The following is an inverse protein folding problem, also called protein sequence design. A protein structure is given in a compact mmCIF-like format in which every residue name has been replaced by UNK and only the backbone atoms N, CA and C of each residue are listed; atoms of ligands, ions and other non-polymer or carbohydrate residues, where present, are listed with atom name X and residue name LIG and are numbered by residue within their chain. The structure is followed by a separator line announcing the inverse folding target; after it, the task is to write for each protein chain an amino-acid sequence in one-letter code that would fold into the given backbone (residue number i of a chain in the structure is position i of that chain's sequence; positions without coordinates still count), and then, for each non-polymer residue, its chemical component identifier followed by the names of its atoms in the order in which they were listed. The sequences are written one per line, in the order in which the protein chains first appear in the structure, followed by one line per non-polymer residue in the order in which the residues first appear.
data_IF_667784177216
#
_entry.id   IF_667784177216
#
_cell.length_a   1.000
_cell.length_b   1.000
_cell.length_c   1.000
_cell.angle_alpha   90.00
_cell.angle_beta   90.00
_cell.angle_gamma   90.00
#
_symmetry.space_group_name_H-M   'P 1'
#
loop_
_entity.id
_entity.type
_entity.pdbx_description
1 polymer ?
#
# COMPACT_ATOMS: atom_id res chain seq x y z
N UNK A 1 -3.05 -24.70 29.46
CA UNK A 1 -2.37 -23.33 28.13
C UNK A 1 -0.96 -23.69 27.93
N UNK A 2 -0.18 -24.07 27.00
CA UNK A 2 1.24 -24.13 26.75
C UNK A 2 2.02 -22.89 26.77
N UNK A 3 3.06 -22.57 27.16
CA UNK A 3 3.37 -20.93 27.59
C UNK A 3 3.69 -20.19 26.41
N UNK A 4 3.67 -18.89 26.24
CA UNK A 4 3.50 -18.89 24.72
C UNK A 4 5.34 -18.64 24.08
N UNK A 5 5.32 -19.34 23.16
CA UNK A 5 6.72 -19.57 22.55
C UNK A 5 7.77 -18.59 22.09
N UNK A 6 8.78 -18.25 23.33
CA UNK A 6 10.02 -17.57 23.48
C UNK A 6 11.10 -18.38 22.41
N UNK A 7 11.60 -17.04 21.53
CA UNK A 7 12.52 -17.29 20.38
C UNK A 7 13.54 -16.01 20.73
N UNK A 8 14.67 -15.97 20.10
CA UNK A 8 15.06 -14.70 20.21
C UNK A 8 16.27 -14.86 18.84
N UNK A 9 16.97 -13.69 18.55
CA UNK A 9 17.56 -13.65 17.05
C UNK A 9 18.71 -12.68 17.55
N UNK A 10 19.84 -12.99 17.35
CA UNK A 10 21.18 -12.34 17.40
C UNK A 10 21.81 -11.20 16.10
N UNK A 11 22.31 -10.65 16.53
CA UNK A 11 22.62 -10.11 15.01
C UNK A 11 22.81 -8.34 15.63
N UNK A 12 24.35 -7.92 14.30
CA UNK A 12 23.49 -6.41 14.00
C UNK A 12 22.34 -5.77 14.14
N UNK A 13 21.93 -4.89 14.81
CA UNK A 13 20.50 -4.48 14.87
C UNK A 13 20.64 -2.97 14.51
N UNK A 14 19.60 -2.81 13.47
CA UNK A 14 19.17 -1.04 13.53
C UNK A 14 17.68 -0.99 13.41
N UNK A 15 16.85 0.20 14.44
CA UNK A 15 15.70 0.38 14.12
C UNK A 15 15.33 1.85 14.49
N UNK A 16 14.21 2.22 14.19
CA UNK A 16 13.97 3.39 14.68
C UNK A 16 12.79 3.44 15.45
N UNK A 17 12.92 4.49 16.64
CA UNK A 17 11.66 4.86 17.60
C UNK A 17 10.83 5.95 17.04
N UNK A 18 11.10 6.30 16.65
CA UNK A 18 10.21 7.86 15.81
C UNK A 18 10.42 7.85 14.38
N UNK A 19 10.41 9.10 13.88
CA UNK A 19 10.86 9.10 12.34
C UNK A 19 11.86 10.46 12.82
N UNK A 20 13.52 9.65 12.02
CA UNK A 20 14.39 10.19 12.49
C UNK A 20 14.95 11.78 11.71
N UNK A 21 13.82 12.51 11.20
CA UNK A 21 13.60 13.52 10.57
C UNK A 21 13.50 14.78 11.43
N UNK A 22 12.84 14.14 12.62
CA UNK A 22 12.09 15.06 13.38
C UNK A 22 12.58 14.90 14.91
N UNK A 23 13.38 13.68 15.24
CA UNK A 23 14.29 13.05 16.37
C UNK A 23 15.35 12.44 15.45
N UNK A 24 16.68 13.31 15.91
CA UNK A 24 18.19 12.60 15.79
C UNK A 24 18.18 11.28 16.79
N UNK A 25 17.55 11.51 18.06
CA UNK A 25 17.72 9.86 18.94
C UNK A 25 16.80 8.64 18.07
N UNK A 26 15.92 9.26 17.37
CA UNK A 26 15.07 7.93 16.61
C UNK A 26 15.67 6.77 16.27
N UNK A 27 16.59 6.97 15.96
CA UNK A 27 17.81 5.67 15.88
C UNK A 27 18.70 4.70 16.49
N UNK A 28 18.22 3.97 16.52
CA UNK A 28 18.75 2.95 17.69
C UNK A 28 19.52 1.88 17.14
N UNK A 29 20.88 1.63 17.09
CA UNK A 29 21.58 0.92 16.70
C UNK A 29 22.60 -0.18 17.61
N UNK A 30 22.36 -1.40 17.58
CA UNK A 30 23.13 -2.49 18.42
C UNK A 30 23.77 -3.49 17.55
N UNK A 31 25.41 -3.09 17.76
CA UNK A 31 26.69 -3.60 16.93
C UNK A 31 26.47 -5.16 17.01
N UNK A 32 26.02 -5.32 18.74
CA UNK A 32 25.75 -6.91 18.99
C UNK A 32 24.57 -6.95 19.78
N UNK A 33 23.17 -7.03 18.77
CA UNK A 33 22.03 -6.98 19.43
C UNK A 33 21.51 -8.61 19.73
N UNK A 34 20.23 -8.30 20.38
CA UNK A 34 19.46 -9.31 20.40
C UNK A 34 17.84 -9.07 20.61
N UNK A 35 17.09 -9.50 19.44
CA UNK A 35 15.37 -8.73 19.32
C UNK A 35 15.33 -10.60 20.18
N UNK A 36 14.28 -10.19 21.34
CA UNK A 36 13.70 -11.28 21.78
C UNK A 36 12.22 -11.38 21.12
N UNK A 37 11.34 -12.67 20.75
CA UNK A 37 10.35 -12.73 20.05
C UNK A 37 9.62 -13.44 20.83
N UNK A 38 8.21 -13.18 21.35
CA UNK A 38 6.86 -13.45 22.15
C UNK A 38 6.04 -13.73 21.48
N UNK A 39 5.28 -15.22 21.03
CA UNK A 39 4.09 -15.03 20.70
C UNK A 39 3.80 -13.94 19.40
N UNK A 40 4.85 -14.26 18.04
CA UNK A 40 4.93 -13.61 17.22
C UNK A 40 5.35 -11.88 17.36
N UNK A 41 5.28 -11.29 18.72
CA UNK A 41 5.48 -9.95 18.30
C UNK A 41 7.01 -9.64 19.31
N UNK A 42 7.60 -8.92 19.26
CA UNK A 42 9.24 -8.21 19.77
C UNK A 42 8.29 -7.43 20.99
N UNK A 43 9.10 -8.33 21.85
CA UNK A 43 9.04 -8.23 23.50
C UNK A 43 10.08 -7.66 23.87
N UNK A 44 11.12 -7.69 23.70
CA UNK A 44 12.42 -6.92 24.09
C UNK A 44 13.43 -7.19 22.69
N UNK A 45 14.48 -5.45 22.75
CA UNK A 45 14.98 -5.75 21.67
C UNK A 45 16.16 -4.55 22.32
N UNK A 46 17.72 -5.06 22.54
CA UNK A 46 18.85 -4.06 23.28
C UNK A 46 20.22 -4.75 23.14
N UNK A 47 21.07 -4.70 23.60
CA UNK A 47 22.49 -5.06 23.68
C UNK A 47 22.60 -6.61 24.36
N UNK A 48 22.95 -7.80 23.00
CA UNK A 48 23.27 -8.93 23.36
C UNK A 48 23.73 -9.19 24.59
N UNK A 49 24.93 -9.03 25.75
CA UNK A 49 25.05 -9.08 27.04
C UNK A 49 23.87 -9.23 28.28
N UNK A 50 22.99 -8.13 28.09
CA UNK A 50 22.19 -7.91 29.00
C UNK A 50 20.82 -8.84 28.52
N UNK A 51 20.37 -8.78 27.18
CA UNK A 51 19.24 -9.49 26.82
C UNK A 51 19.71 -11.34 26.84
N UNK A 52 20.82 -11.79 26.86
CA UNK A 52 20.95 -12.90 26.54
C UNK A 52 21.18 -13.50 28.21
N UNK A 53 21.68 -12.57 29.09
CA UNK A 53 21.78 -13.27 30.56
C UNK A 53 20.19 -13.14 31.50
N UNK A 54 19.20 -12.94 30.60
CA UNK A 54 18.06 -12.94 31.09
C UNK A 54 17.14 -13.79 30.65
N UNK A 55 17.30 -14.42 29.15
CA UNK A 55 17.15 -15.54 28.60
C UNK A 55 16.42 -16.46 29.64
N UNK A 56 15.69 -17.39 29.56
CA UNK A 56 15.49 -18.67 30.08
C UNK A 56 16.15 -19.81 29.45
N UNK A 57 17.14 -20.78 30.24
CA UNK A 57 17.78 -21.87 29.71
C UNK A 57 16.93 -22.68 28.67
N UNK A 58 17.58 -22.63 27.43
CA UNK A 58 16.91 -23.78 26.25
C UNK A 58 16.07 -22.37 25.29
N UNK A 59 15.75 -21.34 25.92
CA UNK A 59 15.22 -20.98 24.65
C UNK A 59 16.05 -20.75 22.98
N UNK A 60 15.12 -20.99 22.06
CA UNK A 60 15.53 -20.64 20.51
C UNK A 60 16.54 -19.62 20.23
N UNK A 61 17.59 -19.50 20.32
CA UNK A 61 18.04 -18.54 19.19
C UNK A 61 19.10 -19.19 17.99
N UNK A 62 18.66 -17.91 17.84
CA UNK A 62 19.20 -18.02 15.88
C UNK A 62 20.10 -16.61 15.66
N UNK A 63 20.93 -17.25 15.54
CA UNK A 63 22.47 -16.50 15.20
C UNK A 63 22.86 -15.72 14.10
N UNK A 64 22.19 -14.14 14.10
CA UNK A 64 22.73 -13.49 12.43
C UNK A 64 23.70 -12.19 13.07
N UNK A 65 24.97 -12.82 13.55
CA UNK A 65 26.00 -11.99 13.44
C UNK A 65 26.88 -11.82 12.41
N UNK A 66 27.14 -10.42 11.98
CA UNK A 66 27.99 -10.09 10.94
C UNK A 66 26.81 -10.12 9.94
N UNK A 67 25.46 -9.89 10.00
CA UNK A 67 24.04 -9.68 8.96
C UNK A 67 23.98 -8.40 10.02
N UNK A 68 22.90 -7.50 8.84
CA UNK A 68 22.27 -6.68 9.79
C UNK A 68 20.72 -7.21 9.53
N UNK A 69 20.46 -6.47 10.85
CA UNK A 69 18.83 -7.11 11.17
C UNK A 69 17.61 -5.78 10.76
N UNK A 70 17.46 -5.36 9.99
CA UNK A 70 16.08 -4.05 10.02
C UNK A 70 15.03 -4.41 10.39
N UNK A 71 13.80 -3.35 10.71
CA UNK A 71 12.54 -3.82 10.17
C UNK A 71 12.24 -3.97 9.06
N UNK A 72 11.18 -4.57 8.74
CA UNK A 72 10.56 -5.26 7.15
C UNK A 72 9.89 -3.79 6.59
N UNK A 73 10.61 -3.55 5.54
CA UNK A 73 9.72 -2.28 4.62
C UNK A 73 8.23 -2.40 4.29
N UNK A 74 7.88 -1.36 4.39
CA UNK A 74 6.00 -0.99 4.08
C UNK A 74 6.29 -0.16 2.44
N UNK A 75 5.76 -1.11 1.59
CA UNK A 75 5.33 -0.74 0.43
C UNK A 75 4.29 -0.09 0.46
N UNK A 76 4.06 1.30 0.50
CA UNK A 76 2.41 1.79 0.49
C UNK A 76 2.12 2.12 -0.52
N UNK A 77 2.33 1.67 -1.84
CA UNK A 77 1.57 1.38 -3.25
C UNK A 77 2.33 0.64 -4.07
N UNK A 78 1.72 -0.58 -4.84
CA UNK A 78 2.22 -1.22 -5.82
C UNK A 78 0.70 -1.86 -6.55
N UNK A 79 1.14 -2.87 -7.17
CA UNK A 79 -0.27 -3.22 -8.21
C UNK A 79 -0.11 -4.79 -8.58
N UNK A 80 -0.54 -5.78 -7.91
CA UNK A 80 -0.14 -7.19 -7.80
C UNK A 80 -0.42 -7.73 -9.55
N UNK A 81 -1.63 -7.12 -10.19
CA UNK A 81 -1.89 -7.21 -11.30
C UNK A 81 -1.33 -7.11 -12.52
N UNK A 82 -0.11 -6.58 -12.08
CA UNK A 82 1.05 -5.64 -12.93
C UNK A 82 2.32 -6.47 -13.10
N UNK A 83 2.07 -7.72 -12.33
CA UNK A 83 3.80 -7.94 -12.15
C UNK A 83 4.39 -8.50 -13.58
N UNK A 84 3.45 -9.20 -14.41
CA UNK A 84 3.64 -9.41 -15.47
C UNK A 84 4.67 -8.19 -16.75
N UNK A 85 4.17 -7.12 -16.50
CA UNK A 85 4.41 -6.28 -17.17
C UNK A 85 5.30 -4.86 -16.59
N UNK A 86 6.29 -5.59 -15.92
CA UNK A 86 7.37 -4.86 -15.00
C UNK A 86 8.18 -4.98 -16.27
N UNK A 87 8.93 -3.40 -15.79
CA UNK A 87 9.58 -2.91 -17.10
C UNK A 87 9.29 -2.84 -18.93
N UNK A 88 7.96 -2.86 -18.82
CA UNK A 88 7.46 -2.62 -20.03
C UNK A 88 7.97 -1.44 -20.55
N UNK A 89 7.62 -1.02 -21.86
CA UNK A 89 8.03 0.29 -22.71
C UNK A 89 7.04 1.75 -21.99
N UNK A 90 8.52 2.12 -21.37
CA UNK A 90 7.03 3.22 -20.59
C UNK A 90 7.16 4.50 -21.73
N UNK A 91 5.59 4.94 -21.31
CA UNK A 91 4.64 5.58 -22.44
C UNK A 91 4.16 7.10 -21.31
N UNK A 92 3.54 7.84 -21.92
CA UNK A 92 2.53 8.82 -20.76
C UNK A 92 1.86 7.59 -19.82
N UNK A 93 1.30 7.84 -19.08
CA UNK A 93 -0.11 7.30 -18.35
C UNK A 93 -0.94 6.52 -18.86
N UNK A 94 -1.66 7.61 -19.65
CA UNK A 94 -2.94 7.06 -20.30
C UNK A 94 -2.86 5.92 -21.19
N UNK A 95 -1.68 6.34 -22.28
CA UNK A 95 -1.84 5.06 -22.94
C UNK A 95 -0.94 3.98 -22.78
N UNK A 96 -0.03 4.17 -21.74
CA UNK A 96 0.15 2.69 -20.58
C UNK A 96 -0.54 2.15 -19.89
N UNK A 97 -1.74 2.61 -19.31
CA UNK A 97 -3.34 2.22 -18.71
C UNK A 97 -3.70 1.42 -20.37
N UNK A 98 -3.89 1.38 -21.38
CA UNK A 98 -4.63 1.02 -22.58
C UNK A 98 -3.72 0.01 -23.12
N UNK A 99 -2.45 0.46 -23.17
CA UNK A 99 -1.66 -0.31 -23.69
C UNK A 99 -1.13 -1.92 -23.00
N UNK A 100 -0.59 -1.82 -21.93
CA UNK A 100 -0.09 -2.91 -21.00
C UNK A 100 -1.21 -3.00 -19.84
N UNK A 101 -1.28 -1.92 -19.16
CA UNK A 101 -2.23 -2.47 -17.81
C UNK A 101 -3.53 -3.06 -18.05
N UNK A 102 -4.72 -2.33 -18.44
CA UNK A 102 -6.08 -3.03 -18.75
C UNK A 102 -5.84 -4.46 -19.60
N UNK A 103 -5.24 -4.89 -20.56
CA UNK A 103 -4.62 -5.97 -21.03
C UNK A 103 -4.61 -7.17 -20.20
N UNK A 104 -3.44 -7.00 -19.03
CA UNK A 104 -3.00 -7.11 -17.85
C UNK A 104 -3.89 -7.89 -17.40
N UNK A 105 -4.19 -6.63 -16.41
CA UNK A 105 -5.81 -6.67 -15.72
C UNK A 105 -6.80 -7.64 -16.01
N UNK A 106 -7.27 -7.90 -17.43
CA UNK A 106 -8.42 -8.51 -17.67
C UNK A 106 -7.66 -10.04 -17.24
N UNK A 107 -6.90 -10.82 -17.74
CA UNK A 107 -6.53 -12.34 -16.97
C UNK A 107 -6.84 -12.42 -15.56
N UNK A 108 -7.04 -11.34 -14.71
CA UNK A 108 -7.58 -11.69 -13.00
C UNK A 108 -8.78 -12.14 -13.08
N UNK A 109 -9.27 -12.06 -14.10
CA UNK A 109 -10.78 -12.79 -14.07
C UNK A 109 -11.19 -14.29 -13.85
N UNK A 110 -10.11 -14.81 -14.52
CA UNK A 110 -9.48 -16.02 -14.30
C UNK A 110 -9.13 -16.64 -12.74
N UNK A 111 -9.67 -17.05 -11.84
CA UNK A 111 -8.97 -17.21 -10.00
C UNK A 111 -7.38 -18.12 -10.29
N UNK A 112 -7.87 -18.93 -11.43
CA UNK A 112 -6.28 -19.96 -11.12
C UNK A 112 -4.70 -19.07 -11.51
N UNK A 113 -5.14 -17.66 -12.26
CA UNK A 113 -4.46 -17.13 -13.24
C UNK A 113 -3.81 -16.07 -12.02
N UNK A 114 -4.96 -15.48 -11.14
CA UNK A 114 -4.73 -14.62 -9.88
C UNK A 114 -4.20 -15.51 -8.95
N UNK A 115 -4.57 -16.50 -8.13
CA UNK A 115 -3.83 -17.33 -7.21
C UNK A 115 -2.34 -17.65 -7.72
N UNK A 116 -1.94 -18.11 -8.72
CA UNK A 116 -0.48 -18.27 -9.13
C UNK A 116 0.19 -16.99 -8.67
N UNK A 117 -0.27 -15.61 -9.83
CA UNK A 117 0.47 -14.10 -9.41
C UNK A 117 0.52 -13.66 -7.83
N UNK A 118 -0.72 -14.19 -7.11
CA UNK A 118 -0.81 -13.42 -6.09
C UNK A 118 0.79 -14.22 -5.35
N UNK A 119 0.76 -15.58 -5.43
CA UNK A 119 1.61 -16.32 -4.70
C UNK A 119 2.75 -15.96 -5.21
N UNK A 120 3.15 -15.84 -6.38
CA UNK A 120 4.74 -15.29 -6.88
C UNK A 120 4.38 -13.99 -6.16
N UNK A 121 4.23 -12.96 -6.56
CA UNK A 121 4.33 -11.64 -6.02
C UNK A 121 4.20 -11.33 -4.48
N UNK A 122 3.79 -12.31 -3.49
CA UNK A 122 4.16 -12.65 -1.88
C UNK A 122 5.33 -12.73 -1.92
N UNK A 123 5.30 -13.79 -2.52
CA UNK A 123 6.67 -14.37 -2.34
C UNK A 123 8.44 -13.44 -2.88
N UNK A 124 8.13 -12.51 -4.07
CA UNK A 124 9.13 -11.27 -4.22
C UNK A 124 8.65 -10.18 -3.26
N UNK A 125 7.91 -9.79 -3.16
CA UNK A 125 8.18 -9.05 -2.17
C UNK A 125 8.71 -9.62 -0.53
N UNK A 126 8.48 -10.45 0.23
CA UNK A 126 9.17 -11.07 0.97
C UNK A 126 10.73 -11.09 0.60
N UNK A 127 10.79 -11.77 -0.48
CA UNK A 127 12.64 -11.57 -1.29
C UNK A 127 13.25 -10.41 -1.02
N UNK A 128 12.63 -9.25 -1.56
CA UNK A 128 12.61 -7.82 -1.62
C UNK A 128 13.04 -7.37 -0.04
N UNK A 129 12.47 -8.15 1.19
CA UNK A 129 12.56 -7.60 2.63
C UNK A 129 11.21 -6.41 2.84
N UNK A 130 10.21 -6.62 2.02
CA UNK A 130 8.34 -6.20 2.29
C UNK A 130 7.71 -6.88 2.85
N UNK A 131 7.44 -6.52 4.10
CA UNK A 131 6.65 -7.18 5.19
C UNK A 131 5.11 -6.64 4.84
N UNK A 132 4.77 -5.48 4.90
CA UNK A 132 3.98 -4.71 5.04
C UNK A 132 3.40 -4.10 3.28
N UNK A 133 2.62 -4.37 2.77
CA UNK A 133 2.14 -3.90 1.48
C UNK A 133 0.42 -3.34 1.30
N UNK A 134 0.73 -2.06 1.17
CA UNK A 134 -0.93 -1.57 0.31
C UNK A 134 -0.73 -1.57 -1.18
N UNK A 135 -1.81 -3.08 -1.54
CA UNK A 135 -1.25 -3.61 -2.51
C UNK A 135 -3.22 -2.97 -3.83
N UNK A 136 -2.96 -2.46 -4.61
CA UNK A 136 -4.00 -2.43 -5.71
C UNK A 136 -4.40 -4.16 -6.33
N UNK A 137 -5.42 -4.51 -5.90
CA UNK A 137 -5.89 -6.05 -7.12
C UNK A 137 -6.59 -5.61 -8.56
N UNK A 138 -7.84 -6.52 -8.63
CA UNK A 138 -8.39 -5.78 -9.65
C UNK A 138 -10.17 -5.68 -9.10
N UNK A 139 -11.00 -5.04 -10.22
CA UNK A 139 -12.26 -5.19 -9.98
C UNK A 139 -13.23 -6.71 -10.15
N UNK A 140 -12.11 -7.49 -9.94
CA UNK A 140 -12.48 -8.97 -9.38
C UNK A 140 -12.60 -9.60 -8.51
N UNK A 141 -13.80 -9.35 -7.59
CA UNK A 141 -13.52 -10.10 -6.38
C UNK A 141 -12.67 -11.25 -6.11
N UNK A 142 -12.01 -12.51 -6.95
CA UNK A 142 -11.91 -13.57 -6.68
C UNK A 142 -10.24 -12.92 -6.50
N UNK A 143 -9.79 -12.32 -7.09
CA UNK A 143 -8.51 -11.48 -7.55
C UNK A 143 -8.40 -11.00 -6.36
N UNK A 144 -8.81 -10.49 -5.26
CA UNK A 144 -9.07 -9.69 -3.96
C UNK A 144 -8.43 -10.98 -3.32
N UNK A 145 -9.61 -12.19 -2.98
CA UNK A 145 -9.12 -13.27 -2.66
C UNK A 145 -8.25 -13.73 -2.64
N UNK A 146 -7.71 -14.39 -3.58
CA UNK A 146 -6.40 -14.75 -4.21
C UNK A 146 -5.03 -14.27 -3.66
N UNK A 147 -5.03 -13.22 -3.72
CA UNK A 147 -3.89 -12.08 -2.62
C UNK A 147 -4.04 -11.90 -1.42
N UNK A 148 -5.14 -11.90 -1.14
CA UNK A 148 -5.24 -12.06 0.93
C UNK A 148 -4.75 -13.57 1.13
N UNK A 149 -5.57 -14.54 1.00
CA UNK A 149 -4.90 -15.93 0.63
C UNK A 149 -3.71 -16.43 0.55
N UNK A 150 -2.70 -16.05 -0.38
CA UNK A 150 -1.40 -15.98 -0.72
C UNK A 150 -0.82 -15.25 0.53
N UNK A 151 -1.14 -13.68 0.77
CA UNK A 151 -0.82 -12.91 2.06
C UNK A 151 -0.33 -14.04 3.38
N UNK A 152 -2.29 -14.54 3.75
CA UNK A 152 -2.40 -14.96 5.11
C UNK A 152 -1.98 -15.83 4.99
N UNK A 153 -1.24 -16.99 4.00
CA UNK A 153 0.03 -18.29 4.39
C UNK A 153 1.20 -18.17 4.78
N UNK A 154 1.39 -16.55 4.25
CA UNK A 154 3.20 -16.13 4.40
C UNK A 154 2.86 -15.22 5.70
N UNK A 155 1.85 -14.74 6.80
CA UNK A 155 1.23 -14.12 7.25
C UNK A 155 1.79 -12.83 7.00
N UNK A 156 1.72 -11.99 5.92
CA UNK A 156 2.38 -10.99 5.86
C UNK A 156 1.07 -10.14 6.50
N UNK A 157 1.60 -8.76 6.52
CA UNK A 157 0.91 -7.76 6.69
C UNK A 157 0.67 -6.95 5.09
N UNK A 158 -0.89 -7.28 5.06
CA UNK A 158 -1.71 -6.76 3.29
C UNK A 158 -2.57 -6.01 3.71
N UNK A 159 -2.44 -4.77 2.89
CA UNK A 159 -3.50 -4.07 2.84
C UNK A 159 -3.96 -4.27 1.12
N UNK A 160 -5.37 -4.34 1.34
CA UNK A 160 -5.88 -4.52 -0.05
C UNK A 160 -7.52 -4.57 -0.42
N UNK A 161 -7.99 -4.26 -1.85
CA UNK A 161 -9.35 -4.38 -1.81
C UNK A 161 -9.98 -4.07 -3.15
N UNK A 162 -11.03 -4.42 -3.62
CA UNK A 162 -11.38 -4.45 -4.76
C UNK A 162 -11.31 -3.13 -5.24
N UNK A 163 -10.86 -3.05 -6.77
CA UNK A 163 -10.83 -1.62 -7.39
C UNK A 163 -12.28 -1.49 -7.92
N UNK A 164 -12.86 0.18 -7.75
CA UNK A 164 -14.22 0.50 -8.03
C UNK A 164 -13.94 1.06 -9.02
N UNK A 165 -14.46 0.86 -10.70
CA UNK A 165 -14.33 1.66 -11.59
C UNK A 165 -15.79 1.30 -12.52
N UNK A 166 -16.35 2.31 -12.69
CA UNK A 166 -17.59 1.85 -13.65
C UNK A 166 -17.95 3.33 -14.78
N UNK A 167 -17.15 3.63 -15.22
CA UNK A 167 -16.71 4.68 -16.50
C UNK A 167 -15.32 4.54 -16.75
N UNK A 168 -15.39 5.16 -17.94
CA UNK A 168 -13.90 5.32 -18.89
C UNK A 168 -12.96 4.24 -18.41
N UNK A 169 -13.28 2.97 -19.08
CA UNK A 169 -12.36 1.95 -18.61
C UNK A 169 -13.16 0.63 -19.50
N UNK A 170 -12.00 -0.10 -19.69
CA UNK A 170 -12.74 -1.50 -20.84
C UNK A 170 -13.86 -1.86 -20.01
N UNK A 171 -14.53 -2.55 -20.95
CA UNK A 171 -15.99 -2.85 -20.59
C UNK A 171 -15.96 -4.09 -19.55
N UNK A 172 -14.41 -4.84 -20.07
CA UNK A 172 -14.31 -6.49 -18.89
C UNK A 172 -13.61 -5.99 -18.08
N UNK A 173 -13.49 -4.43 -17.38
CA UNK A 173 -13.02 -3.95 -16.12
C UNK A 173 -14.07 -3.16 -15.70
N UNK A 174 -15.00 -2.93 -16.44
CA UNK A 174 -16.23 -1.82 -16.15
C UNK A 174 -16.75 -2.72 -14.67
N UNK A 175 -17.21 -2.13 -14.12
CA UNK A 175 -17.89 -2.69 -12.64
C UNK A 175 -19.70 -1.72 -12.33
N UNK A 176 -20.04 -2.47 -11.61
CA UNK A 176 -21.42 -1.57 -11.30
C UNK A 176 -21.56 -1.16 -10.22
N UNK A 177 -22.01 -0.12 -9.79
CA UNK A 177 -22.22 0.58 -8.29
C UNK A 177 -22.60 -0.72 -6.92
N UNK A 178 -23.89 -1.33 -7.50
CA UNK A 178 -24.19 -2.63 -7.22
C UNK A 178 -23.44 -3.52 -6.77
N UNK A 179 -22.59 -3.59 -7.81
CA UNK A 179 -21.62 -5.07 -7.92
C UNK A 179 -20.86 -4.45 -6.68
N UNK A 180 -20.43 -3.48 -6.98
CA UNK A 180 -18.92 -2.61 -5.89
C UNK A 180 -19.43 -3.03 -4.74
N UNK A 181 -20.79 -2.42 -4.06
CA UNK A 181 -21.14 -2.45 -2.47
C UNK A 181 -21.46 -3.62 -1.96
N UNK A 182 -21.73 -4.29 -3.12
CA UNK A 182 -21.92 -5.93 -2.23
C UNK A 182 -20.63 -6.90 -2.35
N UNK A 183 -20.06 -6.59 -3.06
CA UNK A 183 -18.84 -7.74 -3.08
C UNK A 183 -17.52 -6.78 -2.29
N UNK A 184 -17.57 -5.19 -2.43
CA UNK A 184 -16.80 -4.81 -0.85
C UNK A 184 -17.13 -5.20 0.51
N UNK A 185 -18.37 -5.15 0.60
CA UNK A 185 -18.86 -5.72 1.74
C UNK A 185 -18.53 -6.95 2.23
N UNK A 186 -18.80 -7.84 1.44
CA UNK A 186 -18.18 -9.44 1.60
C UNK A 186 -17.20 -9.88 1.73
N UNK A 187 -16.01 -9.01 0.87
CA UNK A 187 -14.56 -8.81 1.09
C UNK A 187 -14.08 -8.35 2.57
N UNK A 188 -14.71 -7.59 2.80
CA UNK A 188 -14.45 -6.78 4.40
C UNK A 188 -15.29 -7.35 4.95
N UNK A 189 -16.26 -8.23 5.24
CA UNK A 189 -16.45 -9.63 5.87
C UNK A 189 -15.51 -10.58 6.52
N UNK A 190 -14.86 -10.95 5.05
CA UNK A 190 -14.44 -12.12 4.92
C UNK A 190 -13.24 -11.71 5.43
N UNK A 191 -12.35 -10.59 5.62
CA UNK A 191 -10.86 -10.12 5.32
C UNK A 191 -10.63 -9.52 6.16
N UNK A 192 -11.26 -8.59 6.47
CA UNK A 192 -10.74 -6.73 7.18
C UNK A 192 -10.62 -7.62 8.76
N UNK A 193 -9.41 -7.68 9.52
CA UNK A 193 -9.23 -7.68 10.95
C UNK A 193 -8.64 -9.20 11.45
N UNK A 194 -8.43 -10.33 9.85
CA UNK A 194 -8.26 -11.29 10.03
C UNK A 194 -6.57 -11.34 10.11
N UNK A 195 -6.13 -11.88 10.91
CA UNK A 195 -4.34 -11.80 11.29
C UNK A 195 -3.97 -10.65 11.18
N UNK A 196 -3.35 -10.14 10.13
CA UNK A 196 -2.69 -9.26 9.29
C UNK A 196 -3.31 -8.54 8.42
N UNK A 197 -4.17 -9.19 7.69
CA UNK A 197 -4.73 -8.43 6.46
C UNK A 197 -6.22 -7.39 7.06
N UNK A 198 -5.97 -6.26 6.35
CA UNK A 198 -6.93 -4.72 6.39
C UNK A 198 -7.17 -5.16 4.85
N UNK A 199 -8.45 -4.27 5.05
CA UNK A 199 -9.05 -4.04 3.67
C UNK A 199 -8.91 -2.70 3.39
N UNK A 200 -8.89 -1.88 1.99
CA UNK A 200 -9.10 -0.92 1.37
C UNK A 200 -9.92 -0.24 0.36
N UNK A 201 -10.87 0.66 0.47
CA UNK A 201 -11.84 0.67 -0.23
C UNK A 201 -11.00 1.64 -1.02
N UNK A 202 -10.85 0.58 -2.53
CA UNK A 202 -10.13 1.22 -3.74
C UNK A 202 -10.99 1.54 -4.81
N UNK A 203 -11.41 3.18 -4.87
CA UNK A 203 -11.37 3.32 -5.85
C UNK A 203 -10.20 3.90 -7.13
N UNK A 204 -10.19 3.60 -8.33
CA UNK A 204 -8.71 2.96 -8.95
C UNK A 204 -8.43 4.85 -9.03
N UNK A 205 -8.96 5.86 -9.28
CA UNK A 205 -8.61 7.08 -9.70
C UNK A 205 -10.22 8.02 -10.24
N UNK A 206 -10.00 9.15 -10.18
CA UNK A 206 -11.46 9.94 -9.79
C UNK A 206 -11.86 9.76 -11.64
N UNK A 207 -11.54 9.79 -12.81
CA UNK A 207 -12.05 9.64 -13.90
C UNK A 207 -12.07 8.28 -13.74
N UNK A 208 -12.04 7.74 -13.90
CA UNK A 208 -12.72 6.12 -13.60
C UNK A 208 -13.89 5.66 -12.79
N UNK A 209 -14.40 6.93 -12.01
CA UNK A 209 -15.50 6.23 -10.77
C UNK A 209 -16.76 7.42 -11.48
N UNK A 210 -18.06 7.29 -11.43
CA UNK A 210 -18.96 8.02 -11.66
C UNK A 210 -19.00 8.71 -10.41
N UNK A 211 -19.86 9.84 -10.22
CA UNK A 211 -20.12 10.73 -8.68
C UNK A 211 -21.13 9.54 -7.79
N UNK A 212 -21.67 8.67 -8.36
CA UNK A 212 -22.03 7.76 -6.98
C UNK A 212 -21.29 7.10 -6.78
N UNK A 213 -20.38 6.27 -7.52
CA UNK A 213 -19.44 5.42 -6.83
C UNK A 213 -18.60 6.06 -6.35
N UNK A 214 -18.00 7.48 -6.34
CA UNK A 214 -17.18 8.01 -5.32
C UNK A 214 -18.20 8.14 -4.21
N UNK A 215 -19.05 8.51 -3.97
CA UNK A 215 -20.17 8.78 -2.94
C UNK A 215 -20.16 7.02 -2.62
N UNK A 216 -20.54 6.09 -2.78
CA UNK A 216 -20.51 4.97 -2.58
C UNK A 216 -19.12 4.62 -2.03
N UNK A 217 -18.13 4.59 -2.08
CA UNK A 217 -16.44 4.73 -1.23
C UNK A 217 -16.62 5.24 -0.32
N UNK A 218 -17.04 6.58 -0.90
CA UNK A 218 -16.95 7.71 1.05
C UNK A 218 -18.06 6.72 2.07
N UNK A 219 -19.02 6.23 1.45
CA UNK A 219 -20.25 5.53 2.34
C UNK A 219 -19.58 4.28 3.27
N UNK A 220 -18.68 3.72 2.02
CA UNK A 220 -18.05 2.11 2.91
C UNK A 220 -17.34 2.80 3.81
N UNK A 221 -16.40 3.71 3.24
CA UNK A 221 -14.75 4.47 3.93
C UNK A 221 -15.61 4.77 5.71
N UNK A 222 -16.69 5.14 5.69
CA UNK A 222 -17.59 6.10 7.07
C UNK A 222 -17.84 4.66 7.63
N UNK A 223 -18.83 3.98 6.94
CA UNK A 223 -19.81 2.50 7.81
C UNK A 223 -18.83 1.73 8.19
N UNK A 224 -17.55 1.53 7.93
CA UNK A 224 -16.44 0.53 8.00
C UNK A 224 -15.19 0.76 8.97
N UNK A 225 -15.19 1.24 10.21
CA UNK A 225 -13.95 1.71 11.24
C UNK A 225 -13.07 0.74 10.75
N UNK A 226 -11.78 1.47 10.26
CA UNK A 226 -10.68 0.67 10.50
C UNK A 226 -10.32 0.20 9.01
N UNK A 227 -11.06 -0.09 8.18
CA UNK A 227 -10.65 -0.26 6.85
C UNK A 227 -9.69 1.09 6.32
N UNK A 228 -8.92 0.82 5.28
CA UNK A 228 -8.31 1.70 4.74
C UNK A 228 -8.90 2.65 3.33
N UNK A 229 -8.48 3.22 2.89
CA UNK A 229 -8.87 4.01 1.90
C UNK A 229 -7.44 3.65 0.69
N UNK A 230 -7.64 3.81 -0.29
CA UNK A 230 -5.96 3.95 -1.13
C UNK A 230 -7.14 4.54 -3.04
N UNK A 231 -6.10 5.12 -3.77
CA UNK A 231 -6.52 5.45 -4.63
C UNK A 231 -5.15 6.31 -5.33
N UNK A 232 -5.37 6.10 -6.49
CA UNK A 232 -4.25 7.37 -7.50
C UNK A 232 -4.61 8.92 -7.62
N UNK A 233 -3.66 9.51 -7.47
CA UNK A 233 -3.90 11.35 -7.08
C UNK A 233 -2.94 12.42 -7.99
N UNK A 234 -3.63 12.58 -8.82
CA UNK A 234 -2.32 14.06 -9.61
C UNK A 234 -1.30 13.67 -9.75
N UNK A 235 -0.83 12.03 -10.29
CA UNK A 235 0.05 11.63 -11.26
C UNK A 235 0.15 12.16 -12.71
N UNK A 236 0.04 12.65 -13.11
CA UNK A 236 0.01 12.88 -14.73
C UNK A 236 -0.86 14.36 -14.73
N UNK A 237 -0.26 15.29 -15.79
CA UNK A 237 -1.08 16.47 -15.99
C UNK A 237 -2.31 16.24 -16.65
N UNK A 238 -2.27 15.22 -17.36
CA UNK A 238 -3.77 15.11 -18.24
C UNK A 238 -4.51 14.45 -17.63
N UNK A 239 -4.24 13.80 -16.94
CA UNK A 239 -5.29 12.84 -15.61
C UNK A 239 -5.64 14.08 -14.98
N UNK A 240 -4.77 14.97 -14.48
CA UNK A 240 -5.83 16.62 -13.48
C UNK A 240 -6.32 17.05 -14.71
N UNK A 241 -5.96 17.56 -15.69
CA UNK A 241 -7.28 18.40 -17.14
C UNK A 241 -8.17 16.94 -17.04
N UNK A 242 -8.18 16.02 -16.91
CA UNK A 242 -9.36 15.13 -17.22
C UNK A 242 -10.24 15.22 -16.22
N UNK A 243 -9.66 14.86 -14.88
CA UNK A 243 -10.11 15.20 -13.30
C UNK A 243 -11.15 16.64 -13.52
N UNK A 244 -11.02 17.68 -13.72
CA UNK A 244 -11.24 18.72 -13.63
C UNK A 244 -12.16 19.18 -14.66
N UNK A 245 -12.35 18.40 -16.08
CA UNK A 245 -13.54 18.07 -16.80
C UNK A 245 -14.69 17.31 -16.33
N UNK A 246 -13.96 16.29 -15.53
CA UNK A 246 -15.44 15.36 -15.26
C UNK A 246 -16.01 15.98 -13.83
N UNK A 247 -15.08 17.05 -13.15
CA UNK A 247 -15.65 17.07 -12.10
C UNK A 247 -15.25 18.89 -11.64
N UNK A 248 -15.94 19.71 -12.63
CA UNK A 248 -16.09 21.67 -12.73
C UNK A 248 -16.19 22.20 -11.31
N UNK A 249 -17.23 21.28 -10.71
CA UNK A 249 -17.39 22.30 -9.01
C UNK A 249 -16.16 21.52 -8.49
N UNK A 250 -15.51 20.59 -8.53
CA UNK A 250 -14.15 20.68 -7.49
C UNK A 250 -13.49 21.51 -7.48
N UNK A 251 -12.63 22.47 -6.81
CA UNK A 251 -11.33 23.30 -6.68
C UNK A 251 -10.31 22.54 -7.34
N UNK A 252 -9.90 21.77 -6.88
CA UNK A 252 -8.76 21.04 -7.15
C UNK A 252 -9.13 18.99 -7.53
N UNK A 253 -8.29 18.51 -7.97
CA UNK A 253 -8.14 17.04 -7.97
C UNK A 253 -8.56 16.27 -6.62
N UNK A 254 -7.67 16.76 -5.61
CA UNK A 254 -7.89 16.43 -4.42
C UNK A 254 -9.46 16.39 -3.43
N UNK A 255 -9.88 18.05 -4.07
CA UNK A 255 -11.28 18.14 -3.64
C UNK A 255 -12.37 17.31 -3.82
N UNK A 256 -12.25 16.69 -5.52
CA UNK A 256 -13.26 16.20 -5.49
C UNK A 256 -13.38 14.58 -4.50
N UNK A 257 -11.93 14.06 -3.92
CA UNK A 257 -12.06 13.05 -3.50
C UNK A 257 -12.63 13.60 -1.62
N UNK A 258 -12.31 14.80 -1.20
CA UNK A 258 -12.98 15.58 -0.01
C UNK A 258 -14.32 15.46 -0.21
N UNK A 259 -14.93 16.06 -1.09
CA UNK A 259 -16.39 16.69 -1.55
C UNK A 259 -17.07 15.11 -1.37
N UNK A 260 -16.80 13.85 -1.30
CA UNK A 260 -16.74 12.14 -1.69
C UNK A 260 -16.56 11.85 0.12
N UNK A 261 -15.91 12.69 0.86
CA UNK A 261 -16.05 11.78 2.17
C UNK A 261 -14.97 10.94 2.11
N UNK A 262 -13.69 11.08 1.50
CA UNK A 262 -12.51 9.98 0.98
C UNK A 262 -11.08 10.27 1.75
N UNK A 263 -10.96 11.58 2.82
CA UNK A 263 -10.17 11.42 3.30
C UNK A 263 -9.90 11.28 4.90
N UNK A 264 -8.84 10.94 5.18
CA UNK A 264 -8.63 10.72 6.75
C UNK A 264 -7.57 9.91 6.91
N UNK A 265 -7.30 9.75 8.46
CA UNK A 265 -5.91 9.01 8.74
C UNK A 265 -6.10 7.67 7.88
N UNK A 266 -6.67 6.87 7.69
CA UNK A 266 -6.69 5.56 7.13
C UNK A 266 -6.60 5.69 5.14
N UNK A 267 -6.72 7.23 4.72
CA UNK A 267 -6.48 7.88 3.29
C UNK A 267 -5.11 7.38 3.00
N UNK A 268 -4.68 6.98 2.01
CA UNK A 268 -3.51 6.90 1.43
C UNK A 268 -3.62 7.19 -0.69
N UNK A 269 -2.99 8.50 -0.95
CA UNK A 269 -2.99 8.46 -2.69
C UNK A 269 -1.91 8.66 -2.99
N UNK A 270 -1.65 7.86 -3.72
CA UNK A 270 -0.69 7.55 -4.46
C UNK A 270 0.15 8.82 -5.43
N UNK A 271 1.31 8.98 -5.62
CA UNK A 271 1.77 10.20 -6.52
C UNK A 271 2.06 11.30 -5.79
N UNK A 272 0.66 11.69 -6.33
CA UNK A 272 0.63 13.72 -5.71
C UNK A 272 1.29 14.65 -5.94
N UNK A 273 1.43 14.36 -7.23
CA UNK A 273 2.34 15.28 -7.86
C UNK A 273 2.78 16.48 -8.50
N UNK A 274 1.19 16.83 -8.56
CA UNK A 274 0.30 18.15 -9.00
C UNK A 274 -0.51 18.26 -8.31
N UNK A 275 0.00 18.82 -6.69
CA UNK A 275 -1.11 19.32 -6.11
C UNK A 275 -0.32 20.84 -5.32
N UNK A 276 -1.80 21.47 -5.16
CA UNK A 276 -0.90 22.65 -4.41
C UNK A 276 -0.86 22.84 -2.80
N UNK A 277 -0.61 23.67 -2.32
CA UNK A 277 -0.23 24.09 -1.17
C UNK A 277 -1.02 23.76 -0.40
N UNK A 278 -2.93 24.02 -0.46
CA UNK A 278 -3.87 24.16 0.07
C UNK A 278 -4.25 22.24 -0.17
N UNK A 279 -4.04 21.61 -0.97
CA UNK A 279 -3.97 20.63 -1.06
C UNK A 279 -3.39 19.83 -0.21
N UNK A 280 -2.08 20.05 0.07
CA UNK A 280 -1.13 19.52 1.17
C UNK A 280 -1.72 19.77 2.04
N UNK A 281 -2.04 21.05 2.66
CA UNK A 281 -2.29 21.09 4.10
C UNK A 281 -3.48 20.64 4.70
N UNK A 282 -4.46 20.31 3.75
CA UNK A 282 -5.98 19.63 3.76
C UNK A 282 -5.91 18.15 4.37
N UNK A 283 -4.26 17.19 2.95
CA UNK A 283 -4.07 15.92 3.51
C UNK A 283 -3.46 15.68 4.80
N UNK A 284 -2.89 17.02 5.39
CA UNK A 284 -1.59 17.35 6.67
C UNK A 284 -3.26 17.04 7.82
N UNK A 285 -4.28 17.77 7.42
CA UNK A 285 -5.40 17.86 8.59
C UNK A 285 -6.09 17.40 8.84
N UNK A 286 -6.27 16.40 7.78
CA UNK A 286 -7.34 14.94 7.86
C UNK A 286 -6.73 13.98 8.23
N UNK A 287 -5.07 14.14 7.92
CA UNK A 287 -4.37 12.77 8.37
C UNK A 287 -4.23 12.23 7.21
N UNK A 288 -4.66 12.05 6.10
CA UNK A 288 -4.24 11.54 4.71
C UNK A 288 -2.78 11.60 4.39
N UNK A 289 -2.11 10.26 3.70
CA UNK A 289 -1.35 10.14 3.53
C UNK A 289 -0.59 10.34 1.64
N UNK A 290 0.14 10.17 1.68
CA UNK A 290 0.87 10.51 0.28
C UNK A 290 1.84 9.19 -0.28
N UNK A 291 1.50 8.45 -1.02
CA UNK A 291 2.50 7.46 -1.61
C UNK A 291 3.64 7.89 -2.52
N UNK A 292 4.50 7.82 -2.34
CA UNK A 292 6.06 8.97 -2.76
C UNK A 292 6.25 7.43 -3.74
N UNK A 293 6.31 7.27 -5.25
CA UNK A 293 6.38 6.22 -6.25
C UNK A 293 7.89 6.97 -6.74
N UNK A 294 9.06 7.17 -6.95
CA UNK A 294 9.89 7.42 -7.63
C UNK A 294 10.59 6.88 -8.69
N UNK A 295 10.24 5.71 -8.72
CA UNK A 295 10.93 4.68 -10.00
C UNK A 295 9.87 4.93 -10.86
N UNK A 296 8.34 4.48 -10.68
CA UNK A 296 7.25 4.50 -11.57
C UNK A 296 6.83 6.16 -12.34
N UNK A 297 7.21 7.42 -11.02
CA UNK A 297 7.12 8.61 -11.89
C UNK A 297 8.03 9.15 -12.51
N UNK A 298 9.21 8.98 -12.34
CA UNK A 298 10.19 9.00 -13.77
C UNK A 298 10.49 8.16 -14.50
N UNK A 299 10.17 7.10 -13.99
CA UNK A 299 9.74 5.93 -15.57
C UNK A 299 8.83 6.05 -16.52
N UNK A 300 7.44 6.59 -16.33
CA UNK A 300 6.45 7.00 -16.71
C UNK A 300 6.39 8.43 -17.51
N UNK A 301 7.53 9.32 -16.84
CA UNK A 301 7.70 10.53 -17.11
C UNK A 301 6.87 11.80 -16.68
N UNK A 302 6.08 11.35 -15.02
CA UNK A 302 4.46 11.54 -14.89
C UNK A 302 5.18 12.94 -14.05
N UNK A 303 6.87 13.24 -13.46
CA UNK A 303 6.94 14.42 -12.51
C UNK A 303 8.14 14.45 -11.91
N UNK A 304 8.39 15.11 -10.76
CA UNK A 304 9.24 15.46 -9.51
C UNK A 304 7.68 15.38 -8.17
N UNK A 305 8.29 14.54 -7.39
CA UNK A 305 7.49 14.42 -6.26
C UNK A 305 8.68 15.90 -5.10
N UNK A 306 7.45 16.65 -4.61
CA UNK A 306 8.09 17.63 -3.74
C UNK A 306 7.96 17.12 -2.35
N UNK A 307 8.64 16.17 -1.48
CA UNK A 307 9.19 15.44 -0.82
C UNK A 307 9.10 16.54 0.48
N UNK A 308 10.21 17.69 -0.34
CA UNK A 308 10.79 18.76 1.22
C UNK A 308 8.72 19.28 1.23
N UNK A 309 8.47 20.20 0.12
CA UNK A 309 7.16 20.68 0.84
C UNK A 309 6.19 19.86 1.21
N UNK A 310 6.09 18.88 0.60
CA UNK A 310 5.15 18.19 1.36
C UNK A 310 5.16 17.33 3.21
N UNK A 311 6.78 17.38 3.70
CA UNK A 311 6.78 17.76 4.81
C UNK A 311 6.93 19.12 5.39
N UNK A 312 7.35 19.97 5.08
CA UNK A 312 7.29 21.38 5.56
C UNK A 312 5.91 21.58 6.05
N UNK A 313 4.91 21.15 5.33
CA UNK A 313 3.51 21.27 5.54
C UNK A 313 2.79 20.19 6.44
N UNK A 314 3.56 19.07 6.58
CA UNK A 314 3.03 18.19 7.90
C UNK A 314 2.27 16.82 7.20
N UNK A 315 2.51 16.68 6.04
CA UNK A 315 1.89 15.68 5.39
C UNK A 315 2.83 14.05 5.72
N UNK A 316 1.95 13.27 5.75
CA UNK A 316 2.56 12.09 6.40
C UNK A 316 2.85 11.44 4.69
N UNK A 317 4.58 10.90 4.70
CA UNK A 317 4.41 10.35 3.11
C UNK A 317 5.44 8.95 3.54
N UNK A 318 4.90 8.11 2.68
CA UNK A 318 5.64 6.64 2.71
C UNK A 318 6.08 6.60 1.58
N UNK A 319 6.75 5.07 1.07
CA UNK A 319 7.60 4.97 -0.19
C UNK A 319 6.72 3.83 -0.84
N UNK A 320 6.42 3.94 -2.40
CA UNK A 320 5.90 2.91 -3.34
C UNK A 320 6.51 2.63 -3.76
N UNK A 321 6.80 0.94 -4.29
CA UNK A 321 7.59 0.80 -5.75
C UNK A 321 6.44 1.21 -6.60
N UNK A 322 5.50 0.97 -6.54
CA UNK A 322 4.41 0.73 -7.99
C UNK A 322 4.62 0.13 -8.70
N UNK A 323 4.95 -1.58 -8.35
CA UNK A 323 4.78 -2.40 -9.41
C UNK A 323 3.55 -2.41 -10.23
N UNK A 324 3.33 -2.32 -11.72
CA UNK A 324 4.74 -2.98 -12.37
C UNK A 324 4.47 -1.32 -13.17
N UNK A 325 4.05 -0.30 -13.02
CA UNK A 325 5.03 0.84 -13.54
C UNK A 325 6.39 1.11 -13.06
N UNK A 326 6.33 1.30 -11.79
CA UNK A 326 7.98 0.77 -10.87
C UNK A 326 8.31 -0.23 -11.43
N UNK A 327 9.86 -0.40 -11.93
CA UNK A 327 10.52 -1.16 -12.02
C UNK A 327 10.74 -2.19 -11.49
N UNK A 328 10.95 -2.41 -10.08
CA UNK A 328 11.34 -3.40 -9.67
C UNK A 328 10.80 -3.67 -8.14
N UNK A 329 10.39 -5.05 -7.59
CA UNK A 329 9.92 -5.40 -6.34
C UNK A 329 10.82 -4.66 -5.30
N UNK A 330 12.34 -3.82 -5.40
CA UNK A 330 12.82 -3.11 -4.34
C UNK A 330 12.65 -1.79 -4.33
N UNK A 331 12.54 -1.74 -2.62
CA UNK A 331 12.06 -0.69 -1.91
C UNK A 331 13.80 0.19 -2.46
#
# INVERSE_FOLDING_TARGET
MTAPRLTAIRGEIVHFLADPAHDARALEHFADGVLIVRAGHIAECGPAPELLAKLPAGTPLTDYRGKLILPGFVDTHLHYPQTDIIASHGEQLLEWLEKYTFPAERRFADPAHAAEVADFFCAELLRNGTTTAAAFATVHAASVDALFEAAHARRMRLITGKVLMDRNCPDFLCDTVAAGDAESKALIERWHGRDRLLYAITPRFAPTSTPTQMQLAGRLFAEHPGVFLQSHLAENRAEVDWAAQLYPEARSYLDVYARFGQLGMRAVYAHCLWLDDTDRRRMAETGSAMSFCPTSNLFLGSGLFDLQRARELGVRVGLGTDVGAGTSFSM
#
